data_IF_095384797519
#
_entry.id   IF_095384797519
#
_cell.length_a   1.000
_cell.length_b   1.000
_cell.length_c   1.000
_cell.angle_alpha   90.00
_cell.angle_beta   90.00
_cell.angle_gamma   90.00
#
_symmetry.space_group_name_H-M   'P 1'
#
loop_
_entity.id
_entity.type
_entity.pdbx_description
1 polymer ?
#
# COMPACT_ATOMS: atom_id res chain seq x y z
N UNK A 1 5.28 -9.64 -76.10
CA UNK A 1 5.72 -9.86 -74.93
C UNK A 1 5.07 -10.30 -74.17
N UNK A 2 5.43 -11.57 -73.67
CA UNK A 2 4.99 -12.22 -73.09
C UNK A 2 5.51 -12.55 -71.76
N UNK A 3 4.58 -12.23 -70.55
CA UNK A 3 5.57 -11.86 -68.91
C UNK A 3 5.47 -13.47 -68.67
N UNK A 4 6.11 -13.83 -68.17
CA UNK A 4 6.24 -15.15 -67.47
C UNK A 4 6.22 -14.62 -65.95
N UNK A 5 5.20 -15.70 -65.31
CA UNK A 5 5.39 -15.17 -63.77
C UNK A 5 6.11 -16.46 -63.24
N UNK A 6 6.85 -16.07 -62.15
CA UNK A 6 7.94 -17.10 -61.77
C UNK A 6 7.08 -17.04 -60.02
N UNK A 7 7.03 -18.80 -59.53
CA UNK A 7 6.01 -18.41 -58.82
C UNK A 7 7.04 -18.94 -57.46
N UNK A 8 7.53 -18.07 -56.73
CA UNK A 8 8.49 -18.39 -55.45
C UNK A 8 7.44 -19.17 -54.12
N UNK A 9 7.71 -20.69 -54.18
CA UNK A 9 7.26 -21.34 -52.95
C UNK A 9 8.24 -21.07 -52.09
N UNK A 10 8.02 -20.60 -51.08
CA UNK A 10 8.16 -20.16 -49.48
C UNK A 10 7.93 -21.40 -48.46
N UNK A 11 9.18 -21.69 -48.28
CA UNK A 11 9.61 -23.17 -47.59
C UNK A 11 9.69 -22.49 -45.60
N UNK A 12 8.45 -22.57 -45.56
CA UNK A 12 8.58 -22.33 -43.75
C UNK A 12 8.87 -23.45 -42.92
N UNK A 13 10.07 -22.85 -42.28
CA UNK A 13 10.90 -23.43 -41.32
C UNK A 13 10.34 -23.63 -40.16
N UNK A 14 9.12 -23.96 -38.98
CA UNK A 14 8.42 -24.53 -38.15
C UNK A 14 9.94 -24.64 -37.41
N UNK A 15 10.59 -23.47 -36.52
CA UNK A 15 11.22 -23.44 -35.32
C UNK A 15 10.28 -24.03 -34.05
N UNK A 16 10.46 -25.14 -33.36
CA UNK A 16 9.84 -25.54 -32.03
C UNK A 16 10.32 -25.06 -31.44
N UNK A 17 10.26 -23.83 -30.90
CA UNK A 17 10.70 -22.71 -29.89
C UNK A 17 10.30 -23.46 -28.12
N UNK A 18 10.99 -24.22 -27.79
CA UNK A 18 11.00 -24.76 -26.28
C UNK A 18 10.77 -23.35 -25.71
N UNK A 19 10.11 -22.88 -25.48
CA UNK A 19 10.07 -21.89 -24.57
C UNK A 19 9.33 -21.99 -23.32
N UNK A 20 9.57 -22.41 -22.18
CA UNK A 20 9.47 -22.44 -20.66
C UNK A 20 9.30 -20.76 -20.76
N UNK A 21 8.03 -20.28 -20.77
CA UNK A 21 7.06 -18.73 -20.56
C UNK A 21 7.63 -19.00 -18.66
N UNK A 22 7.83 -18.42 -18.00
CA UNK A 22 8.27 -18.06 -16.65
C UNK A 22 7.27 -16.68 -17.27
N UNK A 23 6.56 -16.58 -17.25
CA UNK A 23 5.30 -15.58 -17.11
C UNK A 23 5.52 -15.05 -16.04
N UNK A 24 6.16 -14.17 -15.55
CA UNK A 24 6.25 -13.39 -14.17
C UNK A 24 5.14 -12.05 -14.08
N UNK A 25 4.10 -12.67 -14.14
CA UNK A 25 2.24 -11.50 -14.45
C UNK A 25 2.29 -11.50 -13.05
N UNK A 26 2.81 -10.01 -12.38
CA UNK A 26 2.01 -9.96 -11.37
C UNK A 26 0.10 -9.90 -11.42
N UNK A 27 -0.39 -10.43 -10.52
CA UNK A 27 -1.75 -11.00 -10.18
C UNK A 27 -2.47 -10.06 -9.93
N UNK A 28 -2.88 -8.67 -11.19
CA UNK A 28 -4.05 -8.20 -11.49
C UNK A 28 -4.92 -8.67 -11.46
N UNK A 29 -6.05 -8.63 -10.18
CA UNK A 29 -7.46 -9.32 -10.11
C UNK A 29 -8.42 -8.66 -10.78
N UNK A 30 -8.55 -6.99 -10.90
CA UNK A 30 -9.15 -5.85 -11.60
C UNK A 30 -8.57 -4.55 -11.47
N UNK A 31 -9.42 -3.59 -11.35
CA UNK A 31 -9.70 -2.08 -10.94
C UNK A 31 -11.37 -1.66 -10.66
N UNK A 32 -11.02 -0.95 -9.82
CA UNK A 32 -11.51 0.05 -9.18
C UNK A 32 -10.98 1.40 -8.78
N UNK A 33 -12.30 2.42 -9.48
CA UNK A 33 -11.72 4.01 -9.50
C UNK A 33 -10.68 4.29 -10.48
N UNK A 34 -10.06 3.36 -11.48
CA UNK A 34 -8.79 3.71 -12.19
C UNK A 34 -7.47 3.11 -11.73
N UNK A 35 -7.61 2.57 -10.09
CA UNK A 35 -6.64 1.94 -9.59
C UNK A 35 -6.28 -0.18 -9.28
N UNK A 36 -5.52 -0.32 -9.95
CA UNK A 36 -5.66 -1.96 -10.05
C UNK A 36 -5.69 -2.60 -8.82
N UNK A 37 -6.23 -3.87 -8.34
CA UNK A 37 -5.85 -4.47 -7.32
C UNK A 37 -5.83 -5.76 -7.17
N UNK A 38 -5.40 -6.47 -6.44
CA UNK A 38 -5.07 -8.08 -5.90
C UNK A 38 -6.34 -8.57 -4.89
N UNK A 39 -7.25 -9.37 -5.64
CA UNK A 39 -8.12 -10.49 -4.86
C UNK A 39 -7.17 -11.41 -3.95
N UNK A 40 -6.70 -11.78 -3.07
CA UNK A 40 -5.22 -12.30 -2.42
C UNK A 40 -6.62 -13.55 -1.80
N UNK A 41 -7.74 -13.64 -1.75
CA UNK A 41 -8.73 -14.67 -1.40
C UNK A 41 -8.81 -14.71 0.14
N UNK A 42 -8.18 -13.41 0.73
CA UNK A 42 -8.23 -13.51 2.26
C UNK A 42 -9.85 -13.36 2.63
N UNK A 43 -9.80 -14.04 4.30
CA UNK A 43 -11.05 -14.25 4.37
C UNK A 43 -12.38 -12.79 4.51
N UNK A 44 -11.63 -11.54 5.15
CA UNK A 44 -12.21 -10.12 4.48
C UNK A 44 -12.75 -10.03 3.71
N UNK A 45 -12.45 -10.55 2.54
CA UNK A 45 -12.89 -10.22 1.15
C UNK A 45 -12.12 -9.01 0.99
N UNK A 46 -11.34 -8.63 1.52
CA UNK A 46 -10.23 -6.91 0.93
C UNK A 46 -9.64 -7.26 0.14
N UNK A 47 -9.83 -6.54 -0.58
CA UNK A 47 -8.73 -6.46 -1.82
C UNK A 47 -7.79 -5.07 -1.66
N UNK A 48 -6.93 -5.78 -2.31
CA UNK A 48 -5.52 -4.37 -2.07
C UNK A 48 -4.65 -4.10 -3.35
N UNK A 49 -4.69 -3.05 -3.20
CA UNK A 49 -3.94 -2.12 -4.10
C UNK A 49 -2.62 -2.56 -4.95
N UNK A 50 -2.08 -2.43 -5.73
CA UNK A 50 -1.10 -2.96 -6.39
C UNK A 50 -0.34 -2.33 -6.23
N UNK A 51 -0.57 -0.54 -5.97
CA UNK A 51 0.31 0.61 -5.70
C UNK A 51 0.34 0.68 -4.43
N UNK A 52 1.22 1.85 -4.06
CA UNK A 52 1.15 2.78 -2.86
C UNK A 52 0.41 3.85 -3.53
N UNK A 53 -0.03 4.54 -2.61
CA UNK A 53 -0.91 5.83 -3.08
C UNK A 53 0.77 6.69 -3.42
N UNK A 54 0.00 7.74 -4.60
CA UNK A 54 0.96 8.23 -4.74
C UNK A 54 1.82 7.93 -6.24
N UNK A 55 1.86 6.59 -6.37
CA UNK A 55 2.56 5.55 -6.98
C UNK A 55 1.87 4.71 -8.07
N UNK A 56 2.23 4.97 -9.25
CA UNK A 56 1.78 4.05 -10.50
C UNK A 56 2.28 2.71 -10.73
N UNK A 57 3.18 2.53 -10.49
CA UNK A 57 4.22 1.20 -10.58
C UNK A 57 3.79 0.33 -9.11
N UNK A 58 4.04 -0.68 -9.18
CA UNK A 58 4.53 -1.17 -7.79
C UNK A 58 5.56 -0.91 -6.99
N UNK A 59 7.11 -1.01 -7.65
CA UNK A 59 8.21 -0.71 -7.32
C UNK A 59 8.54 0.88 -7.30
N UNK A 60 7.44 1.69 -7.58
CA UNK A 60 7.21 3.17 -6.67
C UNK A 60 7.06 3.61 -5.15
N UNK A 61 7.92 3.77 -4.51
CA UNK A 61 7.37 4.32 -3.17
C UNK A 61 6.26 5.02 -3.01
N UNK A 62 5.53 6.18 -3.76
CA UNK A 62 4.60 6.59 -3.59
C UNK A 62 4.78 7.76 -2.60
N UNK A 63 3.42 8.34 -2.17
CA UNK A 63 3.71 9.62 -1.40
C UNK A 63 3.60 9.21 0.04
N UNK A 64 3.99 10.13 0.82
CA UNK A 64 4.31 9.36 2.24
C UNK A 64 3.62 10.54 3.23
N UNK A 65 2.40 10.15 4.25
CA UNK A 65 1.79 11.11 4.60
C UNK A 65 1.91 10.68 6.02
N UNK A 66 1.14 11.91 7.09
CA UNK A 66 0.98 11.85 8.46
C UNK A 66 -0.15 11.26 8.80
N UNK A 67 -0.63 10.34 9.79
CA UNK A 67 -1.61 9.75 9.95
C UNK A 67 -2.90 10.76 10.26
N UNK A 68 -4.08 10.74 9.26
CA UNK A 68 -4.78 11.29 9.79
C UNK A 68 -4.96 12.48 8.35
N UNK A 69 -3.72 12.53 8.29
CA UNK A 69 -2.90 13.63 7.27
C UNK A 69 -4.00 12.87 5.54
N UNK A 70 -4.38 13.69 4.61
CA UNK A 70 -4.92 13.45 3.18
C UNK A 70 -4.09 13.64 2.41
N UNK A 71 -3.26 15.17 2.47
CA UNK A 71 -2.61 15.60 1.38
C UNK A 71 -0.74 14.95 1.94
N UNK A 72 0.00 14.74 0.97
CA UNK A 72 1.40 14.11 1.24
C UNK A 72 1.88 15.78 1.75
N UNK A 73 3.32 15.36 2.04
CA UNK A 73 4.35 16.38 2.69
C UNK A 73 5.76 15.83 2.85
N UNK A 74 6.69 16.25 2.53
CA UNK A 74 8.07 16.16 2.64
C UNK A 74 8.71 16.31 4.18
N UNK A 75 8.07 17.03 5.10
CA UNK A 75 8.66 17.44 6.16
C UNK A 75 7.17 16.35 7.97
N UNK A 76 7.80 15.93 8.39
CA UNK A 76 6.89 15.35 9.20
C UNK A 76 7.67 15.53 10.96
N UNK A 77 6.93 16.68 11.30
CA UNK A 77 7.69 17.27 12.79
C UNK A 77 6.38 17.64 12.89
N UNK A 78 5.87 17.60 14.67
CA UNK A 78 4.99 17.68 15.60
C UNK A 78 4.40 19.29 15.17
N UNK A 79 5.13 20.05 14.89
CA UNK A 79 4.56 21.75 14.87
C UNK A 79 3.57 21.45 13.62
N UNK A 80 3.86 20.60 12.68
CA UNK A 80 3.07 20.58 11.20
C UNK A 80 2.13 19.76 10.91
N UNK A 81 1.51 18.88 12.10
CA UNK A 81 1.04 17.98 11.61
C UNK A 81 -0.42 18.44 12.59
N UNK A 82 -1.25 17.72 11.68
CA UNK A 82 -2.89 18.63 11.69
C UNK A 82 -3.55 18.69 12.66
N UNK A 83 -3.29 17.28 13.62
CA UNK A 83 -4.20 17.30 14.76
C UNK A 83 -3.44 17.49 15.80
N UNK A 84 -1.77 18.24 15.96
CA UNK A 84 -1.20 18.61 16.87
C UNK A 84 -1.21 20.15 16.68
N UNK A 85 -1.29 20.73 18.55
CA UNK A 85 -1.18 21.84 18.81
C UNK A 85 -0.35 22.09 19.45
N UNK A 86 1.12 22.25 19.48
CA UNK A 86 2.47 22.16 20.03
C UNK A 86 3.34 21.99 19.37
N UNK A 87 4.70 22.07 19.69
CA UNK A 87 6.05 22.38 18.93
C UNK A 87 6.78 20.91 19.54
N UNK A 88 6.82 20.06 20.36
CA UNK A 88 7.19 18.97 20.76
C UNK A 88 6.44 18.00 20.96
N UNK A 89 6.50 16.64 21.47
CA UNK A 89 6.17 15.44 22.02
C UNK A 89 5.49 15.75 23.22
N UNK A 90 6.50 16.35 24.27
CA UNK A 90 6.00 16.52 25.91
C UNK A 90 4.70 17.37 26.06
N UNK A 91 4.93 18.30 24.78
CA UNK A 91 3.89 19.69 24.84
C UNK A 91 2.85 19.21 23.65
N UNK A 92 3.08 18.92 22.93
CA UNK A 92 1.93 18.66 21.97
C UNK A 92 0.30 18.36 22.79
N UNK A 93 -0.36 18.97 22.23
CA UNK A 93 -2.17 18.82 22.82
C UNK A 93 -2.86 18.38 21.35
N UNK A 94 -3.54 17.34 21.10
CA UNK A 94 -4.39 16.57 20.26
C UNK A 94 -5.87 17.04 20.38
N UNK A 95 -6.26 17.66 19.16
CA UNK A 95 -7.14 18.14 18.38
C UNK A 95 -8.29 17.48 17.87
N UNK A 96 -7.91 16.08 17.61
CA UNK A 96 -8.82 14.88 16.66
C UNK A 96 -8.05 13.75 17.40
N UNK A 97 -8.65 12.78 17.25
CA UNK A 97 -8.48 11.28 17.40
C UNK A 97 -7.49 11.28 19.09
N UNK A 98 -8.31 11.88 19.83
CA UNK A 98 -7.30 11.79 21.45
C UNK A 98 -8.02 10.72 22.16
N UNK A 99 -6.89 10.45 22.61
CA UNK A 99 -7.04 9.34 23.42
C UNK A 99 -6.41 8.86 24.96
N UNK A 100 -5.80 10.11 25.18
CA UNK A 100 -5.34 10.22 26.65
C UNK A 100 -5.63 11.72 26.91
N UNK A 101 -6.35 11.87 28.32
CA UNK A 101 -6.66 13.22 28.62
C UNK A 101 -5.76 13.92 29.39
N UNK A 102 -4.12 13.81 29.33
CA UNK A 102 -3.07 14.42 29.61
C UNK A 102 -2.48 15.16 28.22
N UNK A 103 -3.33 14.61 26.81
CA UNK A 103 -2.66 14.94 25.45
C UNK A 103 -4.04 16.17 25.25
N UNK A 104 -5.20 16.16 25.73
CA UNK A 104 -6.45 16.93 25.53
C UNK A 104 -7.89 16.31 25.91
N UNK A 105 -8.94 17.05 25.11
CA UNK A 105 -10.17 16.22 25.52
C UNK A 105 -10.29 14.68 24.63
N UNK A 106 -10.98 13.67 25.43
CA UNK A 106 -10.92 12.37 24.86
C UNK A 106 -12.30 12.38 23.73
N UNK A 107 -11.71 11.84 22.59
CA UNK A 107 -12.68 11.91 21.40
C UNK A 107 -13.29 10.19 21.39
N UNK A 108 -12.56 9.20 21.98
CA UNK A 108 -12.77 7.91 21.51
C UNK A 108 -12.79 6.85 20.08
N UNK A 109 -12.05 8.04 19.37
CA UNK A 109 -12.03 7.61 17.29
C UNK A 109 -11.04 6.89 17.48
N UNK A 110 -11.07 5.85 17.22
CA UNK A 110 -10.09 5.15 17.10
C UNK A 110 -9.50 4.29 15.48
N UNK A 111 -10.41 4.91 14.71
CA UNK A 111 -10.23 4.71 13.16
C UNK A 111 -10.17 5.83 12.51
N UNK A 112 -9.64 5.95 11.17
CA UNK A 112 -9.86 7.20 10.41
C UNK A 112 -11.23 7.28 10.09
N UNK A 113 -11.46 8.09 10.31
CA UNK A 113 -12.55 8.83 9.60
C UNK A 113 -12.31 9.08 8.29
N UNK A 114 -13.74 9.07 6.73
CA UNK A 114 -13.56 9.12 5.88
C UNK A 114 -12.51 10.60 5.66
N UNK A 115 -12.86 11.66 5.75
CA UNK A 115 -12.27 12.81 5.48
C UNK A 115 -10.96 12.78 5.93
N UNK A 116 -10.35 12.10 6.74
CA UNK A 116 -9.33 12.69 7.03
C UNK A 116 -8.37 10.78 6.74
N UNK A 117 -8.85 10.15 6.01
CA UNK A 117 -8.02 9.05 5.09
C UNK A 117 -7.75 9.57 3.56
N UNK A 118 -6.13 9.41 3.50
CA UNK A 118 -5.56 10.09 2.42
C UNK A 118 -6.23 8.78 1.33
N UNK A 119 -6.30 7.53 1.33
CA UNK A 119 -6.85 6.41 0.66
C UNK A 119 -8.11 6.80 0.04
N UNK A 120 -8.85 7.35 1.04
CA UNK A 120 -10.54 7.46 1.17
C UNK A 120 -10.47 8.92 -0.12
N UNK A 121 -10.00 9.98 0.80
CA UNK A 121 -10.28 11.13 -0.17
C UNK A 121 -9.49 11.42 -1.46
N UNK A 122 -8.47 10.41 -1.87
CA UNK A 122 -7.45 10.71 -3.41
C UNK A 122 -8.09 9.76 -4.26
N UNK A 123 -8.71 8.36 -3.35
CA UNK A 123 -9.03 7.52 -5.03
C UNK A 123 -10.31 7.55 -4.98
N UNK A 124 -11.00 7.71 -3.56
CA UNK A 124 -12.32 8.06 -3.95
C UNK A 124 -13.31 6.64 -3.66
N UNK A 125 -14.48 6.62 -3.97
CA UNK A 125 -14.93 5.09 -4.46
C UNK A 125 -14.93 4.37 -2.92
N UNK A 126 -14.72 2.98 -2.59
CA UNK A 126 -14.56 2.45 -1.34
C UNK A 126 -13.10 2.19 -1.32
N UNK A 127 -12.14 2.62 -1.43
CA UNK A 127 -10.51 2.82 -1.00
C UNK A 127 -10.81 3.40 0.08
N UNK A 128 -9.71 2.94 1.58
CA UNK A 128 -9.18 3.53 2.56
C UNK A 128 -8.09 2.55 2.73
N UNK A 129 -7.47 3.64 3.72
CA UNK A 129 -6.23 3.04 4.30
C UNK A 129 -6.56 1.84 5.33
N UNK A 130 -6.11 0.48 5.06
CA UNK A 130 -6.37 -0.76 5.73
C UNK A 130 -6.06 -0.55 7.20
N UNK A 131 -6.80 -1.38 7.58
CA UNK A 131 -6.71 -1.25 9.37
C UNK A 131 -5.62 -2.11 9.94
N UNK A 132 -5.51 -2.18 11.03
CA UNK A 132 -4.43 -3.31 11.82
C UNK A 132 -5.31 -4.79 11.83
N UNK A 133 -6.33 -4.66 11.61
CA UNK A 133 -6.77 -6.41 11.65
C UNK A 133 -6.26 -7.05 10.45
N UNK A 134 -6.64 -6.01 9.04
CA UNK A 134 -6.52 -6.39 7.98
C UNK A 134 -5.20 -6.54 7.45
N UNK A 135 -4.40 -5.77 8.20
CA UNK A 135 -2.55 -5.73 7.70
C UNK A 135 -2.44 -7.32 8.52
N UNK A 136 -2.79 -7.39 9.88
CA UNK A 136 -2.88 -8.83 10.06
C UNK A 136 -2.97 -10.22 9.94
N UNK A 137 -4.16 -10.24 8.74
CA UNK A 137 -4.75 -10.72 8.36
C UNK A 137 -4.06 -11.12 6.97
N UNK A 138 -3.14 -10.08 5.89
CA UNK A 138 -2.40 -10.14 4.96
C UNK A 138 -1.18 -10.93 5.41
N UNK A 139 -0.29 -10.57 6.92
CA UNK A 139 0.99 -11.04 7.03
C UNK A 139 0.80 -12.56 7.33
N UNK A 140 -0.77 -12.82 7.98
CA UNK A 140 -0.65 -14.12 8.61
C UNK A 140 -0.96 -15.13 7.10
N UNK A 141 -1.88 -14.59 6.64
CA UNK A 141 -2.33 -15.22 5.11
C UNK A 141 -1.36 -15.05 3.85
N UNK A 142 -0.28 -14.68 3.69
CA UNK A 142 0.58 -14.82 2.75
C UNK A 142 1.96 -15.48 3.30
N UNK A 143 2.54 -16.66 2.27
CA UNK A 143 4.34 -16.51 2.46
C UNK A 143 4.96 -15.27 1.86
N UNK A 144 6.27 -15.36 2.65
CA UNK A 144 6.64 -14.12 2.25
C UNK A 144 8.36 -14.14 1.88
N UNK A 145 8.36 -13.80 0.99
CA UNK A 145 10.07 -13.62 0.36
C UNK A 145 10.40 -12.05 -0.06
N UNK A 146 11.90 -12.21 -0.23
CA UNK A 146 12.52 -11.15 -0.38
C UNK A 146 13.12 -10.85 -1.68
N UNK A 147 12.68 -9.97 -2.55
CA UNK A 147 13.22 -9.94 -4.17
C UNK A 147 14.32 -8.69 -4.33
N UNK A 148 15.56 -9.26 -4.32
CA UNK A 148 16.50 -8.38 -4.72
C UNK A 148 16.67 -7.87 -6.33
N UNK A 149 16.89 -7.35 -6.74
CA UNK A 149 17.16 -6.29 -7.38
C UNK A 149 16.09 -6.31 -8.82
N UNK A 150 14.54 -6.34 -8.22
CA UNK A 150 13.33 -6.23 -9.01
C UNK A 150 13.63 -5.88 -10.46
N UNK A 151 13.08 -6.73 -11.52
CA UNK A 151 13.86 -6.42 -12.64
C UNK A 151 15.13 -6.00 -13.63
N UNK A 152 16.04 -6.07 -12.22
CA UNK A 152 16.95 -5.13 -13.12
C UNK A 152 17.22 -3.81 -12.54
N UNK A 153 16.50 -3.41 -11.35
CA UNK A 153 16.16 -2.05 -11.50
C UNK A 153 16.85 -1.30 -10.40
N UNK A 154 17.54 -2.34 -9.82
CA UNK A 154 18.07 -1.65 -7.88
C UNK A 154 17.46 -1.22 -6.97
N UNK A 155 16.16 -2.07 -7.19
CA UNK A 155 15.36 -1.63 -6.19
C UNK A 155 14.59 -3.45 -5.85
N UNK A 156 15.17 -3.39 -4.03
CA UNK A 156 14.42 -4.46 -4.14
C UNK A 156 13.10 -4.57 -3.37
N UNK A 157 12.78 -5.72 -3.16
CA UNK A 157 11.13 -5.85 -2.92
C UNK A 157 10.59 -6.63 -1.65
N UNK A 158 9.12 -7.06 -1.28
CA UNK A 158 8.88 -7.84 -0.57
C UNK A 158 7.54 -8.47 -1.25
N UNK A 159 7.79 -9.73 -1.44
CA UNK A 159 6.67 -10.43 -1.78
C UNK A 159 5.93 -11.41 -1.01
N UNK A 160 4.52 -10.92 -1.08
CA UNK A 160 3.64 -11.94 -0.68
C UNK A 160 2.97 -12.68 -1.06
N UNK A 161 3.20 -13.83 -1.15
CA UNK A 161 2.26 -15.08 -1.96
C UNK A 161 0.64 -15.61 -0.78
N UNK A 162 -0.29 -15.41 -1.40
CA UNK A 162 -1.56 -15.89 -0.72
C UNK A 162 -1.56 -17.23 -0.44
N UNK A 163 -1.49 -17.85 0.72
CA UNK A 163 -2.02 -19.39 1.24
C UNK A 163 -2.99 -19.85 0.47
N UNK A 164 -3.55 -19.12 -0.04
CA UNK A 164 -5.37 -19.38 -0.23
C UNK A 164 -5.60 -19.30 -1.96
N UNK A 165 -4.96 -18.58 -2.70
CA UNK A 165 -5.12 -18.99 -3.86
C UNK A 165 -3.84 -18.51 -4.86
N UNK A 166 -2.78 -18.31 -4.34
CA UNK A 166 -1.48 -18.25 -4.93
C UNK A 166 -1.44 -16.98 -5.44
N UNK A 167 -2.35 -16.11 -5.68
CA UNK A 167 -1.86 -14.60 -6.15
C UNK A 167 -1.48 -13.74 -5.71
N UNK A 168 -0.54 -13.15 -5.86
CA UNK A 168 0.92 -12.31 -4.95
C UNK A 168 1.18 -10.62 -5.74
N UNK A 169 1.34 -10.13 -4.43
CA UNK A 169 1.57 -8.61 -3.82
C UNK A 169 2.70 -8.62 -3.82
N UNK A 170 3.47 -6.87 -4.16
CA UNK A 170 4.70 -6.53 -4.21
C UNK A 170 4.44 -5.22 -3.36
N UNK A 171 5.36 -5.15 -2.52
CA UNK A 171 5.77 -4.14 -1.92
C UNK A 171 7.12 -3.26 -1.90
N UNK A 172 7.43 -2.10 -2.47
CA UNK A 172 8.84 -1.73 -2.13
C UNK A 172 9.39 -1.52 -1.33
N UNK A 173 10.85 -1.39 -1.06
CA UNK A 173 11.24 -0.94 -0.03
C UNK A 173 11.29 0.75 0.36
N UNK A 174 10.33 1.45 0.48
CA UNK A 174 10.07 2.73 0.15
C UNK A 174 10.21 3.49 1.84
N UNK A 175 10.91 2.97 2.88
CA UNK A 175 11.47 3.46 4.19
C UNK A 175 10.48 4.61 4.72
N UNK A 176 10.42 5.23 5.68
CA UNK A 176 9.74 6.18 6.18
C UNK A 176 10.61 7.55 6.61
N UNK A 177 9.57 8.76 7.34
CA UNK A 177 10.36 9.97 7.44
C UNK A 177 10.38 10.02 8.98
N UNK A 178 10.95 10.70 9.36
CA UNK A 178 10.83 11.02 11.14
C UNK A 178 11.91 12.67 11.12
N UNK A 179 10.80 13.47 11.36
CA UNK A 179 11.41 15.20 10.64
C UNK A 179 11.84 14.92 9.52
N UNK A 180 12.95 15.64 8.70
CA UNK A 180 13.30 15.76 7.88
C UNK A 180 14.02 14.48 6.98
N UNK A 181 14.42 13.34 8.32
CA UNK A 181 15.37 12.38 7.81
C UNK A 181 14.63 11.18 7.68
N UNK A 182 14.89 10.69 6.11
CA UNK A 182 14.49 9.65 5.35
C UNK A 182 15.56 8.22 6.17
N UNK A 183 14.96 7.03 6.77
CA UNK A 183 15.23 5.83 7.43
C UNK A 183 15.14 4.85 6.48
N UNK A 184 15.82 4.20 5.14
CA UNK A 184 15.85 3.33 3.99
C UNK A 184 15.97 1.88 4.73
N UNK A 185 16.05 1.74 6.17
CA UNK A 185 16.28 0.40 6.69
C UNK A 185 14.71 -0.85 6.50
N UNK A 186 13.73 0.09 6.57
CA UNK A 186 12.40 -0.63 6.23
C UNK A 186 11.23 0.02 5.65
N UNK A 187 10.42 -0.82 5.13
CA UNK A 187 9.12 -0.74 4.98
C UNK A 187 8.28 0.17 5.89
N UNK A 188 7.19 1.25 5.93
CA UNK A 188 6.08 1.80 7.03
C UNK A 188 5.74 1.64 6.10
N UNK A 189 3.90 1.43 6.44
CA UNK A 189 2.47 1.52 5.85
C UNK A 189 1.60 1.77 6.77
N UNK A 190 1.32 2.68 7.06
CA UNK A 190 -0.09 3.68 7.70
C UNK A 190 -0.95 2.46 7.93
N UNK A 191 -1.55 1.82 9.41
CA UNK A 191 -2.71 2.09 9.67
C UNK A 191 -3.82 2.67 9.47
N UNK A 192 -4.88 2.50 9.32
CA UNK A 192 -5.97 3.19 9.71
C UNK A 192 -6.41 3.40 10.94
N UNK A 193 -5.42 2.39 12.22
CA UNK A 193 -5.91 1.94 13.83
C UNK A 193 -5.14 3.38 14.12
N UNK A 194 -5.89 3.74 15.29
CA UNK A 194 -5.09 4.84 16.51
C UNK A 194 -4.36 3.40 17.46
N UNK A 195 -3.12 3.53 18.24
CA UNK A 195 -2.93 3.46 19.34
C UNK A 195 -3.11 4.52 20.37
N UNK A 196 -3.79 3.57 20.83
CA UNK A 196 -4.44 4.70 22.56
C UNK A 196 -3.84 4.67 23.55
N UNK A 197 -2.59 4.43 23.87
CA UNK A 197 -2.03 4.09 25.07
C UNK A 197 -1.44 5.47 25.20
N UNK A 198 -0.62 6.40 24.38
CA UNK A 198 -0.16 7.59 25.02
C UNK A 198 -0.96 9.08 24.14
N UNK A 199 -1.93 8.63 23.27
CA UNK A 199 -2.19 9.65 22.57
C UNK A 199 -1.45 10.32 21.62
N UNK A 200 -0.48 10.03 21.37
CA UNK A 200 0.17 10.16 19.89
C UNK A 200 0.82 9.21 18.98
N UNK A 201 0.69 8.08 19.40
CA UNK A 201 0.81 7.02 18.39
C UNK A 201 -0.41 6.28 17.21
N UNK A 202 -0.05 5.67 15.93
CA UNK A 202 -0.92 4.73 15.15
C UNK A 202 -0.17 3.98 15.27
N UNK A 203 -1.29 2.61 14.47
CA UNK A 203 -0.66 1.53 14.19
C UNK A 203 0.16 1.57 12.76
N UNK A 204 1.16 0.55 12.53
CA UNK A 204 2.00 0.38 11.16
C UNK A 204 2.19 -0.90 11.18
N UNK A 205 2.47 -0.79 9.84
CA UNK A 205 3.19 -2.21 9.58
C UNK A 205 4.83 -2.14 9.22
N UNK A 206 5.65 -2.37 10.08
CA UNK A 206 7.06 -2.99 9.60
C UNK A 206 7.45 -4.22 8.50
N UNK A 207 7.38 -3.44 7.26
CA UNK A 207 7.93 -4.86 6.51
C UNK A 207 9.69 -4.75 6.16
N UNK A 208 10.17 -5.85 6.74
CA UNK A 208 11.87 -6.02 6.78
C UNK A 208 12.90 -7.38 5.79
N UNK A 209 13.97 -7.39 5.65
CA UNK A 209 14.07 -8.28 4.93
C UNK A 209 13.52 -9.96 4.57
N UNK A 210 13.63 -9.85 6.22
CA UNK A 210 13.35 -11.39 6.57
C UNK A 210 12.02 -11.46 7.84
N UNK A 211 11.42 -10.34 8.28
CA UNK A 211 10.28 -10.74 8.93
C UNK A 211 9.14 -9.09 8.60
N UNK A 212 8.18 -8.96 9.26
CA UNK A 212 7.30 -8.59 8.42
C UNK A 212 5.95 -8.03 9.72
N UNK A 213 5.93 -7.06 11.02
CA UNK A 213 5.05 -7.16 11.89
C UNK A 213 4.71 -5.91 12.60
N UNK A 214 3.79 -6.21 13.09
CA UNK A 214 2.84 -4.55 13.25
C UNK A 214 3.76 -4.59 14.56
N UNK A 215 3.66 -2.45 14.26
CA UNK A 215 4.26 -1.78 15.16
C UNK A 215 3.93 -0.53 14.94
N UNK A 216 3.89 0.86 16.16
CA UNK A 216 3.56 1.48 16.44
C UNK A 216 5.09 2.46 16.64
N UNK A 217 3.93 3.94 16.34
CA UNK A 217 4.83 4.64 15.68
C UNK A 217 4.20 6.28 15.98
N UNK A 218 4.90 7.48 15.89
CA UNK A 218 4.05 8.59 15.95
C UNK A 218 3.24 9.50 15.11
N UNK A 219 2.23 9.66 15.04
CA UNK A 219 1.49 10.54 14.14
C UNK A 219 1.72 10.93 13.13
N UNK A 220 2.59 11.69 13.70
CA UNK A 220 3.59 12.98 12.97
C UNK A 220 4.70 12.42 11.77
N UNK A 221 5.07 10.82 11.67
CA UNK A 221 5.93 10.04 11.04
C UNK A 221 5.14 10.40 9.77
N UNK A 222 6.31 10.32 8.68
CA UNK A 222 5.71 10.24 7.10
C UNK A 222 5.84 8.92 6.67
N UNK A 223 5.05 7.71 6.34
CA UNK A 223 4.78 6.88 5.74
C UNK A 223 3.70 6.59 4.73
N UNK A 224 4.27 5.41 4.07
CA UNK A 224 3.25 5.34 2.73
C UNK A 224 1.86 4.59 2.90
N UNK A 225 1.26 4.81 2.25
CA UNK A 225 -0.17 3.80 2.25
C UNK A 225 -0.35 2.78 1.31
N UNK A 226 -0.38 1.72 1.71
CA UNK A 226 -1.31 0.18 0.56
C UNK A 226 -2.51 0.44 0.86
N UNK A 227 -3.32 1.22 0.00
CA UNK A 227 -4.44 1.25 0.39
C UNK A 227 -5.55 -0.21 0.00
N UNK A 228 -6.78 -0.74 0.03
CA UNK A 228 -7.62 -1.63 0.48
C UNK A 228 -8.98 -1.07 -0.15
N UNK A 229 -9.86 -1.98 -0.63
CA UNK A 229 -11.28 -1.63 -1.26
C UNK A 229 -11.75 -2.64 -1.24
N UNK A 230 -13.39 -2.36 -1.17
CA UNK A 230 -14.00 -3.78 -1.36
C UNK A 230 -14.71 -4.16 -2.44
N UNK A 231 -15.07 -5.19 -3.12
CA UNK A 231 -16.07 -5.17 -3.96
C UNK A 231 -17.18 -3.97 -4.12
N UNK A 232 -17.12 -2.82 -5.19
CA UNK A 232 -18.34 -1.89 -5.24
C UNK A 232 -19.82 -2.83 -5.45
N UNK A 233 -20.52 -2.77 -5.07
CA UNK A 233 -21.61 -3.65 -5.14
C UNK A 233 -22.25 -3.32 -6.42
N UNK A 234 -22.33 -4.49 -7.32
CA UNK A 234 -22.38 -4.73 -8.19
C UNK A 234 -23.91 -3.85 -8.40
N UNK A 235 -23.65 -2.70 -9.63
CA UNK A 235 -25.31 -2.03 -9.53
C UNK A 235 -26.18 -2.88 -10.08
N UNK A 236 -27.14 -3.48 -9.85
CA UNK A 236 -28.12 -3.97 -10.23
C UNK A 236 -28.32 -3.26 -11.75
N UNK A 237 -27.66 -3.59 -12.74
CA UNK A 237 -28.24 -3.14 -14.16
C UNK A 237 -29.66 -3.50 -14.31
N UNK A 238 -30.47 -2.14 -14.05
CA UNK A 238 -31.62 -2.74 -14.57
C UNK A 238 -32.08 -3.10 -16.27
N UNK A 239 -32.37 -4.47 -16.09
CA UNK A 239 -32.49 -4.81 -17.67
C UNK A 239 -33.83 -3.94 -17.66
#
# INVERSE_FOLDING_TARGET
MRKLFFAATMLTVALLGTGCTSSNSESVSGQAEGHNYVDLGLPSGTLWATCNLGANLPEENGSYFAWGETAPKSEFEWNNYKWGNGEAESRIKMTKYCSHERKGEVDNIQLLESADDAATTLWNGTWRTPTKEEWEELINGCDWEWVKNYKGKGIDMKKGTSKTNGNSILFPFSGYYNGTTFYNNSNAFWTATQKADNGLDAFFVRMLTHNQNMNNGQRKQGMTIRAVTIQPAQGNGSK
#
